data_IF_592803425906
#
_entry.id   IF_592803425906
#
_cell.length_a   1.000
_cell.length_b   1.000
_cell.length_c   1.000
_cell.angle_alpha   90.00
_cell.angle_beta   90.00
_cell.angle_gamma   90.00
#
_symmetry.space_group_name_H-M   'P 1'
#
loop_
_entity.id
_entity.type
_entity.pdbx_description
1 polymer ?
#
# COMPACT_ATOMS: atom_id res chain seq x y z
N UNK A 1 -13.12 15.81 -22.99
CA UNK A 1 -12.17 15.27 -22.52
C UNK A 1 -11.20 14.24 -22.55
N UNK A 2 -12.09 12.76 -22.99
CA UNK A 2 -10.90 11.42 -23.05
C UNK A 2 -10.45 11.94 -24.14
N UNK A 3 -10.31 12.54 -25.44
CA UNK A 3 -9.50 12.68 -26.64
C UNK A 3 -8.26 13.59 -26.53
N UNK A 4 -8.69 14.58 -25.58
CA UNK A 4 -7.90 15.19 -25.11
C UNK A 4 -6.79 14.74 -24.02
N UNK A 5 -7.36 14.10 -23.48
CA UNK A 5 -6.07 13.68 -22.22
C UNK A 5 -5.81 12.13 -22.59
N UNK A 6 -5.88 11.35 -23.84
CA UNK A 6 -5.09 10.80 -24.73
C UNK A 6 -3.99 11.51 -25.47
N UNK A 7 -4.41 12.31 -26.11
CA UNK A 7 -3.42 13.17 -27.12
C UNK A 7 -2.58 13.53 -26.04
N UNK A 8 -2.55 14.08 -24.48
CA UNK A 8 -1.61 14.26 -23.68
C UNK A 8 -0.81 13.29 -23.36
N UNK A 9 -0.81 12.46 -23.56
CA UNK A 9 -0.16 11.29 -23.22
C UNK A 9 -0.72 11.50 -21.55
N UNK A 10 -2.05 11.14 -21.23
CA UNK A 10 -2.36 11.16 -19.71
C UNK A 10 -1.85 12.56 -18.78
N UNK A 11 -2.18 13.55 -19.27
CA UNK A 11 -1.53 14.80 -18.97
C UNK A 11 -2.07 14.87 -17.48
N UNK A 12 -1.65 15.39 -16.25
CA UNK A 12 -2.73 15.95 -15.43
C UNK A 12 -3.33 17.12 -15.42
N UNK A 13 -3.62 17.61 -14.48
CA UNK A 13 -5.15 18.76 -14.14
C UNK A 13 -4.45 19.99 -15.31
N UNK A 14 -3.16 20.17 -14.89
CA UNK A 14 -2.60 21.92 -15.11
C UNK A 14 -2.69 21.46 -17.00
N UNK A 15 -2.04 20.38 -17.15
CA UNK A 15 -1.87 20.10 -19.17
C UNK A 15 -3.13 20.30 -19.35
N UNK A 16 -3.83 19.90 -18.91
CA UNK A 16 -5.54 19.54 -19.29
C UNK A 16 -5.70 20.95 -19.47
N UNK A 17 -6.40 21.55 -18.21
CA UNK A 17 -6.59 22.72 -18.34
C UNK A 17 -5.75 23.65 -19.79
N UNK A 18 -4.42 23.69 -19.87
CA UNK A 18 -4.27 24.51 -20.71
C UNK A 18 -4.36 24.13 -21.88
N UNK A 19 -4.50 23.11 -22.33
CA UNK A 19 -4.84 22.43 -23.76
C UNK A 19 -6.72 22.90 -23.78
N UNK A 20 -7.40 22.76 -22.99
CA UNK A 20 -8.94 23.22 -22.93
C UNK A 20 -9.07 24.50 -23.00
N UNK A 21 -8.23 25.49 -22.57
CA UNK A 21 -8.50 26.72 -22.15
C UNK A 21 -8.22 27.30 -23.77
N UNK A 22 -7.74 26.55 -24.64
CA UNK A 22 -6.58 26.93 -25.81
C UNK A 22 -8.31 26.44 -27.51
N UNK A 23 -9.20 25.45 -26.72
CA UNK A 23 -10.31 25.19 -28.00
C UNK A 23 -11.50 25.57 -26.80
N UNK A 24 -11.69 25.51 -25.31
CA UNK A 24 -13.45 25.62 -24.79
C UNK A 24 -12.91 26.39 -23.32
N UNK A 25 -13.19 27.62 -23.44
CA UNK A 25 -12.84 28.81 -22.32
C UNK A 25 -13.80 28.40 -21.10
N UNK A 26 -15.04 27.57 -20.80
CA UNK A 26 -16.19 27.28 -20.66
C UNK A 26 -16.07 26.14 -19.49
N UNK A 27 -15.11 25.24 -19.50
CA UNK A 27 -15.33 24.08 -18.63
C UNK A 27 -14.51 23.86 -17.51
N UNK A 28 -15.64 23.81 -16.35
CA UNK A 28 -15.14 24.00 -15.17
C UNK A 28 -14.01 23.38 -14.27
N UNK A 29 -12.67 23.37 -13.64
CA UNK A 29 -11.91 22.41 -13.30
C UNK A 29 -12.20 21.85 -12.25
N UNK A 30 -13.51 21.31 -11.64
CA UNK A 30 -13.40 20.18 -10.71
C UNK A 30 -14.72 19.43 -12.13
N UNK A 31 -15.00 19.21 -13.11
CA UNK A 31 -15.70 18.50 -14.09
C UNK A 31 -13.82 17.42 -14.98
N UNK A 32 -12.98 18.54 -15.01
CA UNK A 32 -11.66 17.89 -15.44
C UNK A 32 -10.87 17.17 -14.38
N UNK A 33 -10.78 17.53 -13.11
CA UNK A 33 -10.61 16.79 -11.76
C UNK A 33 -11.90 15.62 -11.68
N UNK A 34 -12.92 15.57 -11.82
CA UNK A 34 -13.75 14.40 -11.72
C UNK A 34 -13.02 13.02 -12.84
N UNK A 35 -12.77 14.12 -13.99
CA UNK A 35 -12.96 13.08 -15.22
C UNK A 35 -11.17 12.14 -14.93
N UNK A 36 -10.40 13.15 -14.13
CA UNK A 36 -8.70 12.37 -13.58
C UNK A 36 -8.98 10.84 -13.02
N UNK A 37 -9.94 11.46 -12.20
CA UNK A 37 -10.16 10.71 -11.01
C UNK A 37 -10.67 9.64 -11.11
N UNK A 38 -11.47 9.50 -12.40
CA UNK A 38 -11.85 8.08 -13.23
C UNK A 38 -11.18 7.30 -14.49
N UNK A 39 -9.74 8.10 -15.02
CA UNK A 39 -9.14 7.45 -15.88
C UNK A 39 -8.58 5.98 -15.04
N UNK A 40 -8.88 4.71 -15.55
CA UNK A 40 -8.22 3.94 -15.52
C UNK A 40 -7.07 3.62 -15.45
N UNK A 41 -6.69 4.29 -16.42
CA UNK A 41 -5.21 3.89 -16.96
C UNK A 41 -3.74 4.78 -15.63
N UNK A 42 -4.92 6.00 -15.53
CA UNK A 42 -4.33 6.72 -14.40
C UNK A 42 -3.92 6.33 -13.12
N UNK A 43 -5.18 5.82 -12.77
CA UNK A 43 -5.53 5.32 -11.70
C UNK A 43 -4.04 3.83 -11.25
N UNK A 44 -4.01 2.69 -12.27
CA UNK A 44 -3.44 1.80 -12.16
C UNK A 44 -2.03 2.49 -12.29
N UNK A 45 -1.76 3.45 -12.24
CA UNK A 45 -0.11 3.93 -12.80
C UNK A 45 -0.03 4.57 -10.82
N UNK A 46 -1.20 5.26 -10.68
CA UNK A 46 -0.67 5.68 -9.00
C UNK A 46 -0.35 4.80 -8.04
N UNK A 47 0.77 5.25 -7.33
CA UNK A 47 1.81 4.31 -6.29
C UNK A 47 0.38 4.56 -5.67
N UNK A 48 0.20 3.04 -4.94
CA UNK A 48 -0.41 3.01 -3.43
C UNK A 48 0.26 3.61 -2.45
N UNK A 49 -0.50 4.86 -2.03
CA UNK A 49 -0.36 5.13 -0.87
C UNK A 49 0.04 4.40 0.04
N UNK A 50 1.36 3.92 0.93
CA UNK A 50 0.93 3.06 2.07
C UNK A 50 0.27 3.61 3.14
N UNK A 51 -0.60 2.31 3.42
CA UNK A 51 -1.44 2.91 4.88
C UNK A 51 -1.01 3.54 5.85
N UNK A 52 -1.72 4.48 6.55
CA UNK A 52 -0.73 4.64 8.06
C UNK A 52 -0.56 3.02 8.65
N UNK A 53 0.89 3.21 9.20
CA UNK A 53 0.84 2.16 9.83
C UNK A 53 0.89 2.47 10.94
N UNK A 54 -0.26 1.23 11.84
CA UNK A 54 -0.47 1.31 13.08
C UNK A 54 0.38 0.90 13.99
N UNK A 55 0.54 2.05 14.80
CA UNK A 55 1.37 1.71 15.51
C UNK A 55 1.55 0.09 16.66
N UNK A 56 3.03 0.11 16.87
CA UNK A 56 2.88 -1.92 17.04
C UNK A 56 2.51 -1.31 18.46
N UNK A 57 1.70 -2.68 18.92
CA UNK A 57 1.07 -2.47 20.43
C UNK A 57 2.05 -3.02 21.21
N UNK A 58 2.62 -2.34 22.15
CA UNK A 58 3.14 -1.96 23.50
C UNK A 58 2.26 -2.75 24.70
N UNK A 59 3.13 -3.20 25.36
CA UNK A 59 2.13 -4.60 26.20
C UNK A 59 3.25 -3.36 27.55
N UNK A 60 2.91 -3.22 28.86
CA UNK A 60 3.18 -2.24 29.75
C UNK A 60 3.72 -2.93 30.77
N UNK A 61 3.48 -4.40 31.14
CA UNK A 61 3.93 -5.57 31.62
C UNK A 61 4.61 -6.66 31.42
N UNK A 62 5.21 -7.04 31.83
CA UNK A 62 6.26 -7.96 31.94
C UNK A 62 5.34 -9.62 31.40
N UNK A 63 5.29 -9.90 30.20
CA UNK A 63 5.04 -11.32 30.17
C UNK A 63 3.21 -11.34 29.68
N UNK A 64 2.88 -9.73 29.72
CA UNK A 64 1.37 -9.31 29.59
C UNK A 64 0.53 -10.18 28.58
N UNK A 65 1.50 -9.72 27.66
CA UNK A 65 0.73 -10.11 25.80
C UNK A 65 1.98 -10.38 25.09
N UNK A 66 2.01 -11.56 24.49
CA UNK A 66 2.98 -11.78 23.69
C UNK A 66 2.54 -12.19 22.39
N UNK A 67 2.81 -11.77 21.52
CA UNK A 67 2.70 -11.33 19.71
C UNK A 67 2.97 -13.23 19.55
N UNK A 68 2.34 -13.65 18.90
CA UNK A 68 2.33 -15.04 18.89
C UNK A 68 2.32 -15.65 17.22
N UNK A 69 3.01 -15.24 15.93
CA UNK A 69 2.81 -15.71 15.08
C UNK A 69 3.36 -16.96 14.16
N UNK A 70 2.41 -17.69 13.56
CA UNK A 70 2.53 -19.07 13.30
C UNK A 70 3.56 -18.47 11.86
N UNK A 71 5.10 -19.06 12.25
CA UNK A 71 5.92 -18.95 10.86
C UNK A 71 5.76 -20.29 10.38
N UNK A 72 5.27 -21.20 9.19
CA UNK A 72 5.50 -21.83 8.72
C UNK A 72 6.96 -22.29 8.41
N UNK A 73 7.92 -23.27 8.88
CA UNK A 73 9.04 -23.32 8.81
C UNK A 73 9.48 -25.22 8.47
N UNK A 74 8.28 -24.95 7.47
CA UNK A 74 8.32 -26.11 6.74
C UNK A 74 9.64 -26.15 6.12
N UNK A 75 11.02 -26.49 7.09
CA UNK A 75 12.27 -27.25 6.05
C UNK A 75 12.03 -28.29 6.52
N UNK A 76 11.73 -29.33 5.22
CA UNK A 76 12.57 -30.86 4.74
C UNK A 76 11.97 -31.95 5.87
N UNK A 77 11.54 -33.02 5.48
CA UNK A 77 11.28 -33.49 6.33
C UNK A 77 12.43 -35.17 6.62
N UNK A 78 12.70 -34.79 7.63
CA UNK A 78 13.74 -35.27 8.57
C UNK A 78 13.93 -34.59 9.94
N UNK A 79 13.97 -35.65 10.76
CA UNK A 79 14.14 -34.94 12.50
C UNK A 79 13.18 -34.52 12.60
N UNK A 80 12.42 -35.08 14.04
CA UNK A 80 11.09 -34.43 14.59
C UNK A 80 11.57 -33.33 15.93
N UNK A 81 11.39 -32.47 15.44
CA UNK A 81 11.46 -31.33 16.47
C UNK A 81 10.56 -31.46 17.68
N UNK A 82 10.52 -31.72 19.00
CA UNK A 82 9.84 -31.44 19.33
C UNK A 82 9.29 -30.01 19.85
N UNK A 83 7.96 -29.89 20.53
CA UNK A 83 7.48 -28.09 20.75
C UNK A 83 8.51 -27.71 22.13
N UNK A 84 9.32 -28.29 22.69
CA UNK A 84 10.26 -27.63 23.84
C UNK A 84 11.62 -27.32 23.40
N UNK A 85 11.84 -27.95 21.66
CA UNK A 85 12.85 -26.83 21.24
C UNK A 85 12.96 -25.72 20.46
N UNK A 86 11.46 -25.64 20.04
CA UNK A 86 10.99 -24.35 19.43
C UNK A 86 10.89 -23.25 20.70
N UNK A 87 10.49 -23.51 22.34
CA UNK A 87 10.14 -22.69 23.15
C UNK A 87 11.73 -22.32 23.17
N UNK A 88 13.29 -22.94 23.23
CA UNK A 88 14.54 -22.44 23.81
C UNK A 88 14.92 -21.27 22.85
N UNK A 89 14.69 -21.34 21.81
CA UNK A 89 14.88 -20.85 20.14
C UNK A 89 14.59 -19.19 21.06
N UNK A 90 13.04 -19.24 21.29
CA UNK A 90 12.64 -17.79 21.74
C UNK A 90 12.87 -17.10 22.82
N UNK A 91 13.61 -18.13 23.84
CA UNK A 91 14.04 -17.54 25.19
C UNK A 91 15.21 -18.44 25.36
N UNK A 92 16.19 -17.84 25.01
CA UNK A 92 17.61 -18.04 25.58
C UNK A 92 17.65 -17.96 27.56
N UNK A 93 17.68 -19.21 27.36
CA UNK A 93 17.86 -18.94 29.56
C UNK A 93 19.04 -18.85 29.18
N UNK A 94 19.92 -17.57 29.38
CA UNK A 94 21.19 -17.59 30.23
C UNK A 94 21.40 -18.18 31.67
N UNK A 95 22.18 -19.41 31.07
CA UNK A 95 22.65 -19.68 32.58
C UNK A 95 24.13 -18.91 33.61
#
# INVERSE_FOLDING_TARGET
LKNIHEKTGHGGRDKMRYEFNQHYYWLPLQMIDCFLQCCISCQLRKSIKNPVVSTAIISIGFMTRLPMDLTDLRTRPDQDFTWTDLLKYFYPVDH
#
